data_IF_666458334639
#
_entry.id   IF_666458334639
#
_cell.length_a   1.000
_cell.length_b   1.000
_cell.length_c   1.000
_cell.angle_alpha   90.00
_cell.angle_beta   90.00
_cell.angle_gamma   90.00
#
_symmetry.space_group_name_H-M   'P 1'
#
loop_
_entity.id
_entity.type
_entity.pdbx_description
1 polymer ?
#
# COMPACT_ATOMS: atom_id res chain seq x y z
N UNK A 1 -17.86 -1.34 7.76
CA UNK A 1 -17.06 -0.38 7.25
C UNK A 1 -16.13 -0.62 6.73
N UNK A 2 -15.84 -0.47 5.59
CA UNK A 2 -14.51 -1.55 4.72
C UNK A 2 -13.57 -0.63 4.58
N UNK A 3 -12.22 -0.07 5.91
CA UNK A 3 -10.97 0.11 5.78
C UNK A 3 -10.37 0.10 4.82
N UNK A 4 -10.16 1.76 4.32
CA UNK A 4 -8.40 1.42 3.14
C UNK A 4 -7.22 1.81 3.57
N UNK A 5 -6.26 0.70 2.78
CA UNK A 5 -4.95 1.17 3.35
C UNK A 5 -4.05 1.78 1.86
N UNK A 6 -3.38 2.18 2.41
CA UNK A 6 -2.38 2.88 1.66
C UNK A 6 -0.92 1.77 2.02
N UNK A 7 -0.47 1.34 1.01
CA UNK A 7 0.54 0.18 1.50
C UNK A 7 1.74 1.13 0.05
N UNK A 8 2.72 0.90 0.91
CA UNK A 8 4.28 0.67 -0.09
C UNK A 8 4.88 -0.31 0.39
N UNK A 9 6.17 -0.70 -1.42
CA UNK A 9 6.55 -1.65 -1.00
C UNK A 9 5.78 -2.64 -1.03
N UNK A 10 4.64 -2.91 -1.81
CA UNK A 10 3.69 -4.07 -2.27
C UNK A 10 4.54 -5.13 -3.04
N UNK A 11 5.63 -4.65 -3.89
CA UNK A 11 5.83 -5.48 -5.12
C UNK A 11 6.98 -6.41 -4.34
N UNK A 12 7.53 -5.67 -2.96
CA UNK A 12 8.67 -6.62 -2.67
C UNK A 12 8.19 -8.11 -2.11
N UNK A 13 9.20 -8.77 -1.98
CA UNK A 13 9.00 -10.03 -1.63
C UNK A 13 7.99 -10.16 0.16
N UNK A 14 7.65 -9.30 0.72
CA UNK A 14 7.14 -9.69 1.90
C UNK A 14 6.12 -8.66 1.85
N UNK A 15 5.74 -7.95 0.23
CA UNK A 15 4.53 -6.67 0.14
C UNK A 15 3.51 -7.72 -0.25
N UNK A 16 3.93 -8.27 -1.57
CA UNK A 16 2.79 -8.98 -2.01
C UNK A 16 2.11 -10.23 -1.31
N UNK A 17 2.56 -11.09 -0.16
CA UNK A 17 1.76 -12.14 0.15
C UNK A 17 0.91 -11.05 1.73
N UNK A 18 1.20 -9.91 2.01
CA UNK A 18 0.50 -8.79 2.67
C UNK A 18 -0.43 -8.61 2.58
N UNK A 19 -0.30 -7.82 0.84
CA UNK A 19 -1.57 -7.33 0.17
C UNK A 19 -2.62 -8.43 0.26
N UNK A 20 -2.31 -9.58 -0.31
CA UNK A 20 -3.62 -11.28 -0.75
C UNK A 20 -3.61 -10.95 0.61
N UNK A 21 -3.48 -11.54 2.10
CA UNK A 21 -3.72 -11.47 3.25
C UNK A 21 -4.83 -10.20 3.20
N UNK A 22 -4.34 -9.11 2.98
CA UNK A 22 -5.26 -7.58 3.78
C UNK A 22 -6.61 -7.67 2.44
N UNK A 23 -6.62 -8.11 1.54
CA UNK A 23 -7.51 -8.26 0.22
C UNK A 23 -8.35 -9.38 0.77
N UNK A 24 -7.88 -10.70 1.04
CA UNK A 24 -8.68 -11.67 1.80
C UNK A 24 -9.60 -11.23 3.02
N UNK A 25 -9.08 -10.32 4.03
CA UNK A 25 -9.63 -9.87 5.06
C UNK A 25 -10.80 -8.92 4.51
N UNK A 26 -10.84 -8.68 3.78
CA UNK A 26 -12.22 -7.69 2.62
C UNK A 26 -11.52 -5.98 2.76
N UNK A 27 -10.31 -5.46 3.14
CA UNK A 27 -9.76 -4.17 2.93
C UNK A 27 -9.63 -3.96 1.56
N UNK A 28 -9.78 -2.57 1.62
CA UNK A 28 -9.08 -2.31 0.20
C UNK A 28 -8.15 -1.50 0.37
N UNK A 29 -7.07 -2.52 -0.28
CA UNK A 29 -5.55 -1.84 -0.62
C UNK A 29 -4.99 -0.59 -1.84
N UNK A 30 -4.23 0.18 -1.62
CA UNK A 30 -3.94 1.00 -2.71
C UNK A 30 -2.76 0.93 -2.67
N UNK A 31 -1.78 0.32 -3.52
CA UNK A 31 -0.14 0.17 -3.24
C UNK A 31 0.27 1.47 -4.09
N UNK A 32 1.44 1.98 -3.70
CA UNK A 32 2.02 3.04 -4.30
C UNK A 32 3.61 2.54 -4.14
N UNK A 33 4.02 2.23 -5.26
CA UNK A 33 5.42 1.61 -5.52
C UNK A 33 6.14 2.00 -6.55
N UNK A 34 7.32 1.48 -6.99
CA UNK A 34 8.49 1.87 -7.73
C UNK A 34 7.85 0.85 -9.04
N UNK A 35 7.78 -0.35 -8.17
CA UNK A 35 6.92 -1.48 -9.26
C UNK A 35 5.47 -1.81 -9.47
N UNK A 36 4.55 -1.56 -10.52
CA UNK A 36 3.43 -1.96 -10.77
C UNK A 36 3.07 -3.29 -10.25
N UNK A 37 2.73 -3.49 -9.11
CA UNK A 37 2.27 -4.73 -8.79
C UNK A 37 0.57 -5.43 -9.84
N UNK A 38 0.97 -6.42 -10.18
CA UNK A 38 -0.48 -6.51 -11.01
C UNK A 38 -0.52 -8.04 -10.17
N UNK A 39 -1.74 -7.13 -9.34
CA UNK A 39 -2.63 -8.11 -8.85
C UNK A 39 -3.88 -7.82 -8.24
N UNK A 40 -5.10 -8.76 -8.98
CA UNK A 40 -6.79 -8.58 -9.33
C UNK A 40 -7.43 -7.84 -8.14
N UNK A 41 -7.66 -6.69 -7.68
CA UNK A 41 -8.28 -6.19 -7.01
C UNK A 41 -7.70 -4.87 -6.05
N UNK A 42 -6.43 -4.85 -6.57
CA UNK A 42 -5.21 -3.72 -6.20
C UNK A 42 -4.84 -2.82 -6.84
N UNK A 43 -5.22 -1.77 -6.28
CA UNK A 43 -5.08 -0.40 -7.43
C UNK A 43 -3.21 -0.07 -7.01
N UNK A 44 -2.70 -0.24 -7.59
CA UNK A 44 -1.33 0.16 -8.00
C UNK A 44 -0.67 1.45 -8.75
N UNK A 45 -0.40 2.10 -7.75
CA UNK A 45 0.21 3.84 -8.88
C UNK A 45 1.94 3.84 -8.34
N UNK A 46 2.23 3.80 -9.54
CA UNK A 46 3.72 3.98 -9.81
C UNK A 46 3.98 5.31 -9.83
N UNK A 47 5.04 5.29 -8.83
CA UNK A 47 6.08 6.69 -8.38
C UNK A 47 7.16 6.76 -8.67
N UNK A 48 7.99 7.93 -8.68
CA UNK A 48 9.29 8.01 -8.93
C UNK A 48 9.93 7.86 -7.70
N UNK A 49 11.38 7.55 -7.97
CA UNK A 49 12.31 7.30 -6.50
C UNK A 49 12.57 7.84 -6.15
N UNK A 50 12.38 9.23 -6.58
CA UNK A 50 12.64 10.86 -5.87
C UNK A 50 11.52 10.67 -5.33
N UNK A 51 10.22 10.70 -5.16
CA UNK A 51 9.24 10.52 -3.91
C UNK A 51 9.37 9.55 -2.66
N UNK A 52 10.32 8.93 -3.08
CA UNK A 52 10.54 7.79 -2.17
C UNK A 52 11.57 8.42 -0.71
N UNK A 53 12.57 8.85 -1.14
CA UNK A 53 13.26 9.84 -0.87
C UNK A 53 12.62 11.58 0.01
N UNK A 54 11.25 11.89 0.14
CA UNK A 54 10.58 12.95 0.39
C UNK A 54 9.36 12.03 1.59
N UNK A 55 9.70 11.19 1.42
CA UNK A 55 8.19 10.30 2.62
C UNK A 55 9.68 10.21 3.60
N UNK A 56 9.06 10.25 4.96
CA UNK A 56 9.67 10.16 6.42
C UNK A 56 8.96 8.03 5.88
N UNK A 57 10.56 7.10 6.18
CA UNK A 57 10.86 6.18 5.77
C UNK A 57 10.27 5.61 7.35
N UNK A 58 9.08 5.37 7.46
CA UNK A 58 8.19 5.25 8.88
C UNK A 58 7.67 3.52 7.62
N UNK A 59 7.92 2.62 8.37
CA UNK A 59 7.18 1.09 7.64
C UNK A 59 5.71 1.70 7.67
N UNK A 60 5.16 2.70 7.04
CA UNK A 60 3.32 2.73 7.45
C UNK A 60 2.17 1.63 6.69
N UNK A 61 2.58 0.27 7.81
CA UNK A 61 1.76 -0.15 8.63
C UNK A 61 0.89 1.01 8.93
N UNK A 62 0.03 2.07 8.25
CA UNK A 62 -0.49 3.38 8.34
C UNK A 62 -1.83 2.37 9.39
N UNK A 63 -2.05 2.11 10.44
CA UNK A 63 -3.57 2.08 11.11
C UNK A 63 -3.60 3.28 10.76
N UNK A 64 -5.14 3.23 9.87
CA UNK A 64 -5.40 4.43 10.26
C UNK A 64 -5.56 5.81 10.15
N UNK A 65 -5.05 6.62 9.17
CA UNK A 65 -5.45 8.06 8.84
C UNK A 65 -6.83 8.21 9.16
N UNK A 66 -7.25 8.86 10.93
CA UNK A 66 -8.49 8.89 10.75
C UNK A 66 -8.98 10.58 10.17
N UNK A 67 -9.51 10.56 9.33
CA UNK A 67 -9.70 11.71 8.41
C UNK A 67 -10.69 12.79 9.59
N UNK A 68 -10.27 13.03 10.26
CA UNK A 68 -10.15 14.01 11.05
C UNK A 68 -9.02 14.78 11.62
N UNK A 69 -8.49 15.54 11.02
CA UNK A 69 -8.01 17.13 11.50
C UNK A 69 -7.82 17.64 10.21
#
# INVERSE_FOLDING_TARGET
MTKRIFFTGGSGKAGKHVIAYLLDRGYRVMNVDLVSLEHPGVETRAVSSLFIWCIPISVQLLEVIPQTC
#
